data_IF_012269920688
#
_entry.id   IF_012269920688
#
_cell.length_a   1.000
_cell.length_b   1.000
_cell.length_c   1.000
_cell.angle_alpha   90.00
_cell.angle_beta   90.00
_cell.angle_gamma   90.00
#
_symmetry.space_group_name_H-M   'P 1'
#
loop_
_entity.id
_entity.type
_entity.pdbx_description
1 polymer ?
#
# COMPACT_ATOMS: atom_id res chain seq x y z
N UNK A 1 2.15 -0.53 15.48
CA UNK A 1 2.97 0.13 14.48
C UNK A 1 1.40 0.84 13.19
N UNK A 2 1.75 1.95 12.94
CA UNK A 2 0.93 2.50 12.59
C UNK A 2 1.48 2.60 10.86
N UNK A 3 0.71 2.12 9.89
CA UNK A 3 0.97 1.75 8.62
C UNK A 3 -0.15 2.73 8.02
N UNK A 4 0.57 3.56 6.55
CA UNK A 4 -0.12 4.24 5.79
C UNK A 4 -0.18 3.04 4.54
N UNK A 5 -1.19 2.43 3.99
CA UNK A 5 -1.05 1.45 2.98
C UNK A 5 -1.37 1.92 1.57
N UNK A 6 -0.69 1.43 0.69
CA UNK A 6 -0.88 2.48 -0.68
C UNK A 6 -1.03 0.79 -1.69
N UNK A 7 -1.88 0.51 -2.29
CA UNK A 7 -2.22 -0.27 -3.40
C UNK A 7 -3.43 -0.56 -3.73
N UNK A 8 -3.96 -1.18 -4.85
CA UNK A 8 -4.75 -1.23 -5.95
C UNK A 8 -5.73 -2.14 -5.71
N UNK A 9 -4.97 -3.31 -6.91
CA UNK A 9 -5.49 -4.67 -6.96
C UNK A 9 -5.83 -5.87 -6.64
N UNK A 10 -6.54 -6.59 -6.34
CA UNK A 10 -7.25 -8.04 -5.46
C UNK A 10 -5.62 -8.44 -5.05
N UNK A 11 -4.25 -9.04 -5.33
CA UNK A 11 -3.78 -9.34 -4.63
C UNK A 11 -3.14 -8.13 -3.43
N UNK A 12 -3.05 -6.79 -3.41
CA UNK A 12 -2.75 -5.64 -2.57
C UNK A 12 -3.97 -5.81 -1.41
N UNK A 13 -5.23 -6.02 -1.90
CA UNK A 13 -6.33 -6.24 -1.11
C UNK A 13 -5.74 -7.16 -0.18
N UNK A 14 -5.70 -8.40 -0.74
CA UNK A 14 -5.29 -9.55 0.29
C UNK A 14 -4.08 -8.73 1.44
N UNK A 15 -3.33 -8.21 0.92
CA UNK A 15 -1.66 -7.94 1.80
C UNK A 15 -2.90 -7.32 2.77
N UNK A 16 -3.58 -5.99 2.34
CA UNK A 16 -4.27 -5.29 3.52
C UNK A 16 -5.48 -6.22 4.31
N UNK A 17 -5.57 -6.82 3.83
CA UNK A 17 -5.97 -8.01 5.19
C UNK A 17 -5.84 -8.62 6.02
N UNK A 18 -4.55 -9.28 5.05
CA UNK A 18 -3.41 -9.85 6.34
C UNK A 18 -2.84 -8.54 7.40
N UNK A 19 -2.63 -7.10 6.65
CA UNK A 19 -1.98 -6.79 7.75
C UNK A 19 -3.09 -5.88 8.41
N UNK A 20 -4.33 -5.80 8.21
CA UNK A 20 -5.56 -5.83 9.15
C UNK A 20 -5.71 -6.68 10.30
N UNK A 21 -5.70 -7.88 10.27
CA UNK A 21 -5.72 -8.83 10.94
C UNK A 21 -4.57 -9.49 11.67
N UNK A 22 -3.35 -8.60 11.54
CA UNK A 22 -2.25 -8.08 12.72
C UNK A 22 -2.60 -7.35 13.90
N UNK A 23 -2.90 -7.93 14.69
CA UNK A 23 -2.95 -6.90 16.40
C UNK A 23 -2.21 -5.96 16.57
N UNK A 24 -0.76 -6.35 16.27
CA UNK A 24 0.45 -5.27 15.92
C UNK A 24 0.48 -4.44 15.00
N UNK A 25 -0.36 -4.29 14.22
CA UNK A 25 -0.64 -3.39 12.94
C UNK A 25 -1.81 -2.46 13.28
N UNK A 26 -1.38 -1.42 13.01
CA UNK A 26 -2.72 -0.48 13.14
C UNK A 26 -2.92 0.35 11.72
N UNK A 27 -3.69 -0.13 11.00
CA UNK A 27 -3.51 0.72 9.40
C UNK A 27 -4.25 2.09 9.56
N UNK A 28 -3.76 2.95 9.88
CA UNK A 28 -4.26 4.51 9.68
C UNK A 28 -5.29 5.09 8.70
N UNK A 29 -4.37 4.87 7.27
CA UNK A 29 -4.95 5.38 6.15
C UNK A 29 -4.72 4.31 5.04
N UNK A 30 -5.42 4.35 4.11
CA UNK A 30 -5.54 4.22 3.05
C UNK A 30 -5.27 4.36 1.36
N UNK A 31 -4.28 4.34 0.77
CA UNK A 31 -4.16 5.46 -0.25
C UNK A 31 -4.27 4.10 -1.85
N UNK A 32 -5.26 4.21 -2.46
CA UNK A 32 -5.68 3.10 -3.91
C UNK A 32 -5.95 4.82 -4.89
N UNK A 33 -5.90 4.11 -5.75
CA UNK A 33 -6.71 5.18 -7.25
C UNK A 33 -8.14 5.22 -6.99
N UNK A 34 -8.56 6.36 -7.80
CA UNK A 34 -9.53 6.70 -8.18
C UNK A 34 -10.65 5.28 -8.22
N UNK A 35 -12.02 5.37 -8.78
CA UNK A 35 -12.90 4.50 -8.89
C UNK A 35 -12.92 4.27 -10.64
N UNK A 36 -13.11 3.66 -11.32
CA UNK A 36 -13.29 3.46 -12.56
C UNK A 36 -14.28 3.29 -13.53
N UNK A 37 -14.57 3.85 -14.36
CA UNK A 37 -16.09 3.44 -15.02
C UNK A 37 -15.96 2.12 -15.63
N UNK A 38 -16.84 1.30 -15.18
CA UNK A 38 -16.81 -0.08 -16.37
C UNK A 38 -17.00 -0.07 -17.22
N UNK A 39 -16.53 -0.73 -18.31
CA UNK A 39 -16.96 -0.46 -19.75
C UNK A 39 -18.56 -0.59 -20.14
N UNK A 40 -19.05 -1.45 -19.24
CA UNK A 40 -20.75 -1.38 -19.47
C UNK A 40 -21.38 -0.77 -18.42
N UNK A 41 -21.72 -0.04 -18.72
CA UNK A 41 -23.35 0.84 -17.72
C UNK A 41 -22.96 2.11 -17.15
N UNK A 42 -21.54 2.21 -17.40
CA UNK A 42 -21.03 3.45 -16.46
C UNK A 42 -21.11 3.73 -15.70
N UNK A 43 -21.17 2.69 -14.79
CA UNK A 43 -20.68 2.40 -13.06
C UNK A 43 -18.85 2.60 -12.68
N UNK A 44 -19.35 3.49 -11.44
CA UNK A 44 -17.82 3.56 -11.38
C UNK A 44 -17.58 2.42 -9.99
N UNK A 45 -16.71 1.91 -10.34
CA UNK A 45 -16.19 0.51 -9.20
C UNK A 45 -15.05 0.96 -8.96
N UNK A 46 -15.13 0.80 -7.47
CA UNK A 46 -13.80 1.06 -6.80
C UNK A 46 -13.05 0.28 -7.30
N UNK A 47 -11.78 0.04 -6.17
CA UNK A 47 -10.64 -0.81 -6.81
C UNK A 47 -10.46 -2.08 -5.40
N UNK A 48 -10.03 -2.89 -5.98
CA UNK A 48 -10.20 -3.73 -4.62
C UNK A 48 -9.33 -3.50 -3.60
N UNK A 49 -8.45 -2.87 -3.55
CA UNK A 49 -7.91 -2.41 -1.71
C UNK A 49 -9.06 -1.49 -1.26
N UNK A 50 -9.78 -0.28 -2.42
CA UNK A 50 -11.23 0.22 -1.91
C UNK A 50 -12.04 -0.02 -1.35
N UNK A 51 -12.37 -1.60 -1.60
CA UNK A 51 -13.62 -2.08 -1.29
C UNK A 51 -13.32 -2.84 -0.10
N UNK A 52 -11.90 -3.83 0.29
CA UNK A 52 -11.33 -3.89 1.36
C UNK A 52 -11.13 -2.78 2.72
N UNK A 53 -11.00 -1.61 2.12
CA UNK A 53 -10.32 -0.60 3.27
C UNK A 53 -12.38 -0.18 3.64
N UNK A 54 -13.27 -0.04 2.72
CA UNK A 54 -14.50 0.18 2.99
C UNK A 54 -14.87 -0.70 3.80
N UNK A 55 -14.82 -2.25 3.68
CA UNK A 55 -15.50 -3.00 4.66
C UNK A 55 -15.07 -3.06 6.31
N UNK A 56 -13.56 -2.37 6.00
CA UNK A 56 -13.32 -2.02 7.49
C UNK A 56 -13.16 -0.98 8.03
N UNK A 57 -13.95 -0.13 7.44
CA UNK A 57 -14.07 1.59 7.95
C UNK A 57 -12.44 2.15 8.19
N UNK A 58 -11.89 1.31 7.29
CA UNK A 58 -10.37 2.30 7.33
C UNK A 58 -10.76 4.13 6.71
N UNK A 59 -9.87 4.90 6.98
CA UNK A 59 -9.47 6.06 6.40
C UNK A 59 -8.90 5.67 5.14
N UNK A 60 -10.20 6.23 3.66
CA UNK A 60 -9.59 6.02 2.59
C UNK A 60 -9.14 7.70 1.83
N UNK A 61 -7.78 7.04 1.13
CA UNK A 61 -7.80 8.24 0.06
C UNK A 61 -7.42 7.91 -1.31
N UNK A 62 -8.11 8.74 -1.95
CA UNK A 62 -8.09 8.38 -4.06
C UNK A 62 -8.09 9.27 -4.47
N UNK A 63 -6.69 10.09 -4.45
CA UNK A 63 -6.25 11.38 -5.12
C UNK A 63 -6.30 11.02 -6.61
N UNK A 64 -6.14 11.98 -7.50
CA UNK A 64 -6.02 12.22 -8.90
C UNK A 64 -4.26 12.21 -8.80
N UNK A 65 -3.74 14.06 -7.83
CA UNK A 65 -2.69 14.50 -7.59
C UNK A 65 -2.89 14.42 -6.63
N UNK A 66 -0.99 13.36 -6.00
CA UNK A 66 -0.61 12.83 -4.84
C UNK A 66 0.28 14.24 -4.20
N UNK A 67 0.34 15.83 -5.05
CA UNK A 67 1.10 16.65 -4.87
C UNK A 67 -0.14 17.39 -4.16
N UNK A 68 -1.58 17.24 -4.55
CA UNK A 68 -2.95 18.11 -3.61
C UNK A 68 -2.42 18.30 -2.26
N UNK A 69 -2.32 19.67 -1.49
CA UNK A 69 -2.09 20.13 -0.77
C UNK A 69 -3.24 19.67 0.26
N UNK A 70 -4.43 19.82 -0.06
CA UNK A 70 -5.27 18.87 0.74
C UNK A 70 -4.74 17.49 1.73
N UNK A 71 -4.59 16.64 0.54
CA UNK A 71 -3.94 15.34 0.79
C UNK A 71 -3.05 15.67 1.17
N UNK A 72 -1.91 15.79 1.41
CA UNK A 72 -0.51 16.17 2.37
C UNK A 72 -0.96 16.66 3.59
N UNK A 73 -1.80 17.47 3.54
CA UNK A 73 -2.16 17.81 5.33
C UNK A 73 -2.92 16.92 5.73
N UNK A 74 -3.72 16.27 4.99
CA UNK A 74 -4.47 14.93 5.58
C UNK A 74 -3.89 13.71 5.89
N UNK A 75 -2.89 13.57 4.97
CA UNK A 75 -1.81 12.55 5.73
C UNK A 75 -0.71 12.89 6.66
N UNK A 76 -0.30 13.99 6.07
CA UNK A 76 0.99 14.36 7.59
C UNK A 76 0.05 14.89 8.95
N UNK A 77 -1.10 14.79 8.90
CA UNK A 77 -1.80 14.67 10.37
C UNK A 77 -1.85 13.57 11.08
N UNK A 78 -1.87 12.14 10.37
CA UNK A 78 -1.71 11.05 10.98
C UNK A 78 -0.15 10.83 11.57
N UNK A 79 0.19 9.97 12.23
CA UNK A 79 0.86 9.25 12.66
C UNK A 79 1.30 8.36 12.36
N UNK A 80 2.58 7.76 11.51
CA UNK A 80 2.73 6.74 10.36
C UNK A 80 4.36 6.28 10.40
N UNK A 81 4.29 4.87 10.96
CA UNK A 81 5.95 4.47 10.84
C UNK A 81 5.95 3.87 9.70
N UNK A 82 5.59 3.07 8.70
CA UNK A 82 5.72 2.77 7.77
C UNK A 82 4.87 3.17 6.40
N UNK A 83 4.94 3.50 5.55
CA UNK A 83 4.18 3.40 4.09
C UNK A 83 4.73 2.20 3.06
N UNK A 84 3.76 1.33 3.36
CA UNK A 84 3.81 0.01 2.77
C UNK A 84 3.00 -0.02 1.51
N UNK A 85 4.00 0.26 0.44
CA UNK A 85 3.20 0.14 -1.29
C UNK A 85 3.24 -1.50 -1.58
N UNK A 86 2.08 -1.79 -1.63
CA UNK A 86 1.87 -2.86 -2.70
C UNK A 86 1.04 -2.48 -3.93
N UNK A 87 1.66 -2.39 -5.04
CA UNK A 87 1.45 -2.08 -6.61
C UNK A 87 0.27 -1.22 -6.65
N UNK A 88 0.81 -0.26 -6.17
CA UNK A 88 -0.35 1.33 -6.18
C UNK A 88 -0.74 1.88 -7.55
N UNK A 89 0.07 2.00 -7.87
CA UNK A 89 0.24 1.99 -9.76
C UNK A 89 0.71 3.67 -10.18
N UNK A 90 0.74 4.37 -9.18
CA UNK A 90 1.56 5.62 -9.48
C UNK A 90 2.76 5.84 -8.43
N UNK A 91 3.64 6.85 -9.13
CA UNK A 91 4.88 7.12 -8.37
C UNK A 91 4.05 7.94 -7.42
N UNK A 92 5.29 7.41 -6.49
CA UNK A 92 5.05 8.23 -5.01
C UNK A 92 5.90 9.40 -4.85
N UNK A 93 5.66 10.93 -4.34
CA UNK A 93 6.51 11.49 -4.69
C UNK A 93 7.47 11.62 -3.31
N UNK A 94 8.29 12.55 -3.52
CA UNK A 94 9.27 12.64 -2.15
C UNK A 94 9.04 12.89 -1.18
N UNK A 95 7.86 13.48 -0.77
CA UNK A 95 7.74 14.11 0.51
C UNK A 95 6.62 13.04 1.61
N UNK A 96 5.92 12.17 0.12
CA UNK A 96 5.39 10.67 0.94
C UNK A 96 5.95 9.62 1.25
N UNK A 97 7.25 10.04 0.54
CA UNK A 97 8.69 8.29 0.89
C UNK A 97 8.85 8.98 2.11
N UNK A 98 9.33 10.12 2.68
CA UNK A 98 10.04 10.97 3.62
C UNK A 98 9.33 10.90 4.62
N UNK A 99 7.80 10.55 4.82
CA UNK A 99 6.90 11.05 5.32
C UNK A 99 7.10 10.21 6.73
N UNK A 100 7.05 8.73 6.31
CA UNK A 100 7.07 7.56 7.39
C UNK A 100 7.96 8.09 8.76
N UNK A 101 8.06 7.36 9.97
CA UNK A 101 8.60 7.97 11.01
C UNK A 101 10.15 7.12 10.80
N UNK A 102 9.60 5.66 9.92
CA UNK A 102 11.15 4.56 10.21
C UNK A 102 10.88 4.60 8.65
N UNK A 103 10.38 3.92 7.35
CA UNK A 103 10.95 3.75 6.31
C UNK A 103 9.74 3.46 5.85
N UNK A 104 9.83 3.87 4.63
CA UNK A 104 9.14 3.22 3.61
C UNK A 104 9.40 2.47 2.91
N UNK A 105 7.86 1.32 2.82
CA UNK A 105 8.29 -0.26 1.99
C UNK A 105 7.40 -0.56 0.90
N UNK A 106 8.38 -1.05 -0.29
CA UNK A 106 7.57 -1.47 -1.66
C UNK A 106 7.26 -3.03 -1.33
N UNK A 107 6.18 -3.48 -1.27
CA UNK A 107 6.09 -5.32 -1.64
C UNK A 107 6.12 -5.42 -3.23
N UNK A 108 6.75 -6.49 -3.67
CA UNK A 108 6.82 -6.72 -4.65
C UNK A 108 6.20 -8.28 -4.93
N UNK A 109 5.32 -8.44 -5.82
CA UNK A 109 5.01 -9.95 -5.92
C UNK A 109 5.83 -10.80 -6.83
N UNK A 110 6.01 -11.90 -6.19
CA UNK A 110 6.97 -13.07 -6.81
C UNK A 110 5.17 -13.38 -7.84
N UNK A 111 5.83 -13.95 -9.24
CA UNK A 111 4.38 -14.64 -9.59
C UNK A 111 4.58 -16.40 -8.89
N UNK A 112 4.98 -16.39 -8.01
CA UNK A 112 4.74 -17.78 -7.54
C UNK A 112 4.23 -17.88 -6.78
N UNK A 113 3.01 -18.64 -6.33
CA UNK A 113 1.12 -18.26 -6.04
C UNK A 113 1.14 -18.63 -4.57
N UNK A 114 2.41 -18.95 -3.72
CA UNK A 114 1.98 -19.65 -3.00
C UNK A 114 2.88 -19.15 -1.69
N UNK A 115 1.55 -18.07 -1.30
CA UNK A 115 2.24 -17.44 -0.22
C UNK A 115 1.75 -18.09 1.29
N UNK A 116 2.26 -18.22 2.09
CA UNK A 116 2.60 -18.94 3.22
C UNK A 116 2.51 -18.61 4.11
N UNK A 117 1.87 -17.55 4.98
CA UNK A 117 2.38 -16.72 5.79
C UNK A 117 2.06 -17.02 7.11
N UNK A 118 3.28 -17.87 7.11
CA UNK A 118 3.38 -18.66 8.70
C UNK A 118 4.41 -17.90 9.21
N UNK A 119 5.05 -17.05 8.94
CA UNK A 119 5.83 -15.57 9.83
C UNK A 119 5.14 -14.65 10.28
N UNK A 120 5.22 -14.25 11.48
CA UNK A 120 4.43 -12.46 11.37
C UNK A 120 4.52 -11.72 10.16
N UNK A 121 3.88 -11.16 9.61
CA UNK A 121 4.01 -10.07 8.88
C UNK A 121 4.88 -8.65 9.54
N UNK A 122 4.42 -8.60 10.42
CA UNK A 122 5.08 -7.29 10.84
C UNK A 122 6.74 -7.43 11.68
N UNK A 123 6.95 -8.72 11.93
CA UNK A 123 8.55 -9.24 11.55
C UNK A 123 9.31 -9.30 10.20
N UNK A 124 8.27 -9.51 9.27
CA UNK A 124 8.67 -9.31 8.21
C UNK A 124 9.20 -8.21 7.45
N UNK A 125 8.12 -7.35 7.54
CA UNK A 125 8.52 -5.95 7.55
C UNK A 125 9.67 -5.18 8.22
N UNK A 126 9.61 -5.82 9.54
CA UNK A 126 11.07 -5.01 10.09
C UNK A 126 12.10 -5.53 9.63
N UNK A 127 12.37 -6.82 9.34
CA UNK A 127 13.35 -7.35 8.72
C UNK A 127 13.64 -7.40 7.28
N UNK A 128 13.10 -6.83 6.72
CA UNK A 128 13.15 -7.05 5.72
C UNK A 128 13.00 -8.26 4.49
N UNK A 129 12.59 -9.33 5.42
CA UNK A 129 12.05 -10.18 4.69
C UNK A 129 11.45 -11.08 3.92
N UNK A 130 12.10 -12.06 2.97
CA UNK A 130 11.05 -12.40 2.18
C UNK A 130 10.38 -13.39 2.43
N UNK A 131 8.91 -13.40 2.36
CA UNK A 131 7.71 -14.25 2.45
C UNK A 131 7.39 -14.53 1.28
N UNK A 132 7.28 -15.85 1.06
CA UNK A 132 6.90 -16.94 0.09
C UNK A 132 6.37 -16.12 -1.07
N UNK A 133 6.63 -15.53 -1.97
CA UNK A 133 5.90 -15.12 -3.19
C UNK A 133 6.40 -13.57 -2.91
N UNK A 134 6.25 -13.19 -1.83
CA UNK A 134 6.70 -11.91 -1.24
C UNK A 134 8.22 -11.14 -1.27
N UNK A 135 8.04 -10.18 -1.47
CA UNK A 135 9.91 -9.05 -1.42
C UNK A 135 9.64 -8.26 -0.77
N UNK A 136 9.74 -7.65 0.68
CA UNK A 136 9.70 -6.52 1.12
C UNK A 136 11.08 -5.06 0.49
N UNK A 137 11.38 -4.32 0.22
CA UNK A 137 11.90 -3.52 -0.36
C UNK A 137 11.90 -1.83 0.19
N UNK A 138 13.10 -1.24 0.50
CA UNK A 138 12.92 0.28 0.90
C UNK A 138 12.43 0.65 -0.45
N UNK A 139 11.46 1.40 -0.20
CA UNK A 139 10.89 2.53 -1.43
C UNK A 139 12.11 3.54 -2.14
N UNK A 140 12.86 3.86 -1.46
CA UNK A 140 13.46 4.76 -1.42
C UNK A 140 14.73 4.10 -2.18
N UNK A 141 15.37 2.92 -2.78
CA UNK A 141 16.26 2.64 -3.89
C UNK A 141 15.14 2.50 -5.08
N UNK A 142 13.93 2.48 -5.08
CA UNK A 142 12.86 2.56 -6.16
C UNK A 142 12.70 3.89 -6.43
N UNK A 143 13.03 5.03 -6.95
CA UNK A 143 13.01 6.12 -6.91
C UNK A 143 12.26 6.06 -8.41
N UNK A 144 13.36 5.37 -8.86
CA UNK A 144 12.54 5.34 -10.68
C UNK A 144 10.95 4.65 -11.01
N UNK A 145 10.73 4.87 -11.52
CA UNK A 145 9.30 4.41 -12.04
C UNK A 145 9.19 3.61 -12.65
N UNK A 146 10.66 3.17 -13.32
CA UNK A 146 10.80 1.85 -13.83
C UNK A 146 9.92 0.26 -13.47
N UNK A 147 8.65 -0.16 -14.34
CA UNK A 147 8.32 -1.19 -13.65
C UNK A 147 9.11 -2.56 -14.31
N UNK A 148 10.34 -2.13 -15.00
CA UNK A 148 11.05 -2.98 -15.49
C UNK A 148 12.30 -2.96 -14.37
N UNK A 149 12.62 -2.32 -13.52
CA UNK A 149 13.32 -2.06 -12.60
C UNK A 149 14.16 -4.34 -12.46
N UNK A 150 14.87 -4.80 -12.84
CA UNK A 150 14.80 -5.88 -12.09
C UNK A 150 15.42 -6.54 -10.77
N UNK A 151 15.74 -4.73 -10.29
CA UNK A 151 16.01 -5.41 -8.76
C UNK A 151 16.81 -6.54 -8.47
#
# INVERSE_FOLDING_TARGET
MNILFAGTPKPSAKILKALCDDPSINVVGVLTKPDKAQKRGKKLVQSPVGIEAQERNLTMFKPDDLNDLKLKQSIKALSVDFVVVAAYGKILPKWLLDFPKIMPINIHYSLLPKYRGASPIQSSLLNGDCISGITFMNCLLYTSPSPRDPH
#
